data_IF_662785605092
#
_entry.id   IF_662785605092
#
_cell.length_a   1.000
_cell.length_b   1.000
_cell.length_c   1.000
_cell.angle_alpha   90.00
_cell.angle_beta   90.00
_cell.angle_gamma   90.00
#
_symmetry.space_group_name_H-M   'P 1'
#
loop_
_entity.id
_entity.type
_entity.pdbx_description
1 polymer ?
#
# COMPACT_ATOMS: atom_id res chain seq x y z
N UNK A 1 4.77 6.45 -19.22
CA UNK A 1 4.12 6.57 -17.58
C UNK A 1 4.92 5.42 -16.82
N UNK A 2 6.34 6.09 -15.94
CA UNK A 2 6.85 5.22 -15.00
C UNK A 2 5.67 5.03 -13.41
N UNK A 3 5.56 3.65 -13.21
CA UNK A 3 4.88 3.85 -12.02
C UNK A 3 6.28 2.94 -11.55
N UNK A 4 5.79 3.25 -10.20
CA UNK A 4 6.70 2.52 -8.91
C UNK A 4 5.93 1.96 -7.58
N UNK A 5 6.30 0.75 -7.58
CA UNK A 5 5.82 -0.47 -7.43
C UNK A 5 6.40 -0.62 -6.05
N UNK A 6 5.31 -0.77 -4.68
CA UNK A 6 6.26 -1.57 -3.43
C UNK A 6 5.50 -1.91 -2.79
N UNK A 7 6.08 -3.20 -2.20
CA UNK A 7 5.21 -4.37 -1.14
C UNK A 7 5.42 -3.71 0.31
N UNK A 8 4.25 -3.58 1.14
CA UNK A 8 4.22 -3.84 2.52
C UNK A 8 4.24 -5.20 2.98
N UNK A 9 5.44 -4.74 4.17
CA UNK A 9 5.43 -6.05 4.38
C UNK A 9 5.64 -6.08 6.25
N UNK A 10 4.76 -6.90 6.96
CA UNK A 10 4.62 -6.84 8.39
C UNK A 10 5.36 -8.14 9.02
N UNK A 11 6.34 -8.33 9.59
CA UNK A 11 6.40 -9.38 10.05
C UNK A 11 7.46 -10.28 9.54
N UNK A 12 7.38 -9.66 8.02
CA UNK A 12 8.23 -10.44 6.80
C UNK A 12 6.72 -11.18 6.06
N UNK A 13 5.72 -10.44 6.40
CA UNK A 13 4.21 -11.41 5.81
C UNK A 13 3.80 -10.26 4.87
N UNK A 14 3.68 -10.44 3.32
CA UNK A 14 2.80 -9.67 2.58
C UNK A 14 1.45 -9.39 3.44
N UNK A 15 1.27 -7.76 3.59
CA UNK A 15 -0.06 -7.12 3.81
C UNK A 15 -0.60 -5.92 2.98
N UNK A 16 0.25 -5.84 1.63
CA UNK A 16 -0.45 -4.64 0.96
C UNK A 16 1.00 -4.51 -0.49
N UNK A 17 0.49 -3.60 -1.24
CA UNK A 17 0.62 -2.93 -2.35
C UNK A 17 0.54 -1.39 -2.50
N UNK A 18 1.37 -0.33 -2.61
CA UNK A 18 1.15 0.53 -3.32
C UNK A 18 1.73 0.85 -4.31
N UNK A 19 1.01 1.21 -5.84
CA UNK A 19 1.35 1.54 -6.95
C UNK A 19 1.61 3.54 -6.79
N UNK A 20 2.58 3.98 -7.58
CA UNK A 20 2.91 5.80 -7.69
C UNK A 20 2.70 5.82 -8.66
N UNK A 21 2.07 6.13 -9.77
CA UNK A 21 2.39 6.57 -11.08
C UNK A 21 2.23 8.11 -11.49
N UNK A 22 3.67 9.00 -12.46
CA UNK A 22 3.38 10.07 -12.56
C UNK A 22 2.72 10.19 -13.96
N UNK A 23 2.13 11.55 -14.02
CA UNK A 23 1.55 11.89 -15.30
C UNK A 23 0.32 10.97 -15.77
N UNK A 24 -0.32 10.36 -15.21
CA UNK A 24 -1.70 9.98 -15.36
C UNK A 24 -2.86 10.50 -16.92
N UNK A 25 -2.73 10.03 -17.69
CA UNK A 25 -3.79 10.55 -18.73
C UNK A 25 -4.90 11.57 -18.05
N UNK A 26 -5.63 10.93 -17.15
CA UNK A 26 -6.89 11.50 -16.44
C UNK A 26 -6.08 13.09 -15.53
N UNK A 27 -5.50 12.72 -15.17
CA UNK A 27 -4.99 13.69 -14.22
C UNK A 27 -3.43 13.98 -14.79
N UNK A 28 -3.27 14.60 -15.92
CA UNK A 28 -1.87 15.53 -16.37
C UNK A 28 -1.11 16.53 -15.52
N UNK A 29 -0.34 16.12 -15.11
CA UNK A 29 0.64 17.15 -13.83
C UNK A 29 0.65 16.67 -12.55
N UNK A 30 -0.31 15.35 -12.12
CA UNK A 30 0.02 15.00 -11.09
C UNK A 30 0.62 13.42 -10.43
N UNK A 31 0.45 13.06 -9.64
CA UNK A 31 0.64 11.51 -9.13
C UNK A 31 -0.24 11.46 -8.65
N UNK A 32 -1.13 9.76 -9.13
CA UNK A 32 -1.68 9.00 -9.06
C UNK A 32 -1.26 8.08 -7.76
N UNK A 33 -1.79 8.09 -7.06
CA UNK A 33 -1.15 6.81 -6.22
C UNK A 33 -2.35 6.17 -5.75
N UNK A 34 -1.77 4.41 -5.59
CA UNK A 34 -3.21 3.27 -4.74
C UNK A 34 -2.77 2.56 -3.77
N UNK A 35 -3.13 2.20 -2.81
CA UNK A 35 -2.99 1.11 -2.00
C UNK A 35 -4.03 0.39 -1.73
N UNK A 36 -3.34 -0.77 -1.93
CA UNK A 36 -4.01 -2.60 -1.80
C UNK A 36 -3.78 -3.24 -0.70
N UNK A 37 -4.84 -2.55 0.82
CA UNK A 37 -4.17 -3.56 1.56
C UNK A 37 -5.15 -4.68 1.99
N UNK A 38 -4.17 -6.19 2.43
CA UNK A 38 -4.62 -7.16 3.03
C UNK A 38 -4.23 -7.27 3.88
N UNK A 39 -6.09 -8.43 4.51
CA UNK A 39 -5.40 -8.72 5.94
C UNK A 39 -6.31 -10.52 5.63
N UNK A 40 -5.01 -10.53 6.68
CA UNK A 40 -4.94 -12.24 6.92
C UNK A 40 -6.32 -12.44 7.92
N UNK A 41 -7.19 -13.08 7.11
CA UNK A 41 -8.23 -14.05 7.62
C UNK A 41 -8.10 -15.51 7.78
N UNK A 42 -8.85 -15.98 8.83
CA UNK A 42 -8.67 -17.41 9.10
C UNK A 42 -7.78 -17.87 10.40
N UNK A 43 -7.85 -19.20 10.60
CA UNK A 43 -7.64 -19.50 11.56
C UNK A 43 -6.38 -20.95 11.10
N UNK A 44 -5.15 -20.88 12.05
CA UNK A 44 -4.55 -21.69 11.61
C UNK A 44 -4.77 -23.55 12.30
N UNK A 45 -5.76 -23.33 12.74
CA UNK A 45 -6.16 -24.41 13.71
C UNK A 45 -7.47 -24.95 13.08
N UNK A 46 -8.08 -23.96 11.90
CA UNK A 46 -8.81 -24.38 10.93
C UNK A 46 -8.71 -24.56 9.83
N UNK A 47 -7.24 -24.60 9.16
CA UNK A 47 -6.91 -24.64 8.36
C UNK A 47 -7.30 -23.22 6.81
N UNK A 48 -8.04 -22.89 7.28
CA UNK A 48 -7.98 -21.70 6.32
C UNK A 48 -7.72 -20.44 6.10
N UNK A 49 -6.53 -20.00 6.02
CA UNK A 49 -5.68 -18.66 6.28
C UNK A 49 -5.75 -18.53 4.73
N UNK A 50 -6.55 -17.15 4.70
CA UNK A 50 -6.56 -16.45 3.56
C UNK A 50 -6.58 -14.89 3.50
N UNK A 51 -5.66 -14.40 2.71
CA UNK A 51 -5.44 -12.62 2.53
C UNK A 51 -7.08 -12.31 1.94
N UNK A 52 -7.40 -11.35 2.74
CA UNK A 52 -9.12 -10.97 2.12
C UNK A 52 -8.47 -9.53 1.88
N UNK A 53 -8.48 -9.15 0.76
CA UNK A 53 -8.69 -7.60 -0.15
C UNK A 53 -9.32 -6.61 0.43
N UNK A 54 -8.74 -5.74 1.65
CA UNK A 54 -9.43 -5.00 2.09
C UNK A 54 -9.87 -3.67 0.92
N UNK A 55 -10.86 -2.56 0.95
CA UNK A 55 -10.43 -1.45 -0.01
C UNK A 55 -9.73 -0.70 -0.66
N UNK A 56 -9.34 -0.61 -1.94
CA UNK A 56 -8.31 0.15 -2.70
C UNK A 56 -9.29 1.46 -2.53
N UNK A 57 -8.00 1.92 -2.05
CA UNK A 57 -7.73 3.74 -1.36
C UNK A 57 -6.85 3.92 -2.42
N UNK A 58 -7.34 5.41 -3.65
CA UNK A 58 -6.77 5.89 -4.18
C UNK A 58 -6.89 6.94 -4.10
N UNK A 59 -5.37 8.11 -4.54
CA UNK A 59 -5.59 9.43 -4.11
C UNK A 59 -4.75 10.16 -5.05
N UNK A 60 -4.85 11.66 -5.43
CA UNK A 60 -3.73 12.05 -5.83
C UNK A 60 -3.13 13.23 -5.44
N UNK A 61 -1.87 13.48 -5.66
CA UNK A 61 -0.52 14.28 -4.85
C UNK A 61 0.04 14.89 -6.24
N UNK A 62 0.65 16.28 -5.78
CA UNK A 62 1.08 16.86 -6.36
C UNK A 62 2.53 16.10 -7.09
N UNK A 63 3.08 16.76 -7.93
CA UNK A 63 4.48 16.27 -8.80
C UNK A 63 5.37 16.47 -7.90
N UNK A 64 5.70 17.26 -6.45
CA UNK A 64 6.83 17.89 -5.89
C UNK A 64 6.35 16.34 -4.28
N UNK A 65 5.05 15.74 -4.22
CA UNK A 65 4.87 14.88 -3.22
C UNK A 65 5.64 13.92 -3.41
N UNK A 66 6.67 13.80 -1.99
CA UNK A 66 7.56 12.72 -2.43
C UNK A 66 7.03 11.03 -2.41
N UNK A 67 7.79 9.86 -2.93
CA UNK A 67 6.83 8.95 -2.85
C UNK A 67 6.88 8.38 -1.23
N UNK A 68 8.03 9.04 -0.43
CA UNK A 68 7.27 8.55 1.27
C UNK A 68 6.73 9.18 1.73
N UNK A 69 6.30 10.21 1.26
CA UNK A 69 5.43 11.23 2.00
C UNK A 69 3.93 10.43 1.28
N UNK A 70 3.92 10.01 0.18
CA UNK A 70 2.49 9.83 -0.35
C UNK A 70 2.20 7.92 -0.02
N UNK A 71 3.65 7.25 0.35
CA UNK A 71 3.65 5.89 0.92
C UNK A 71 2.54 6.38 2.82
N UNK A 72 3.36 6.96 3.26
CA UNK A 72 2.60 7.10 4.49
C UNK A 72 1.59 7.77 4.61
N UNK A 73 0.94 8.85 3.85
CA UNK A 73 -0.40 9.11 3.87
C UNK A 73 -1.00 8.08 3.68
N UNK A 74 -0.82 7.58 2.66
CA UNK A 74 -1.30 5.92 2.29
C UNK A 74 -1.95 5.25 3.28
N UNK A 75 -1.04 4.46 3.84
CA UNK A 75 -0.74 3.71 5.12
C UNK A 75 -1.87 4.47 6.00
N UNK A 76 -1.73 5.28 6.41
CA UNK A 76 -2.46 6.32 7.39
C UNK A 76 -3.75 6.14 6.77
N UNK A 77 -4.48 6.77 5.61
CA UNK A 77 -5.78 6.19 5.09
C UNK A 77 -6.08 4.82 5.38
N UNK A 78 -5.53 3.50 5.03
CA UNK A 78 -5.58 2.36 5.01
C UNK A 78 -5.60 1.94 6.51
N UNK A 79 -5.43 2.73 7.29
CA UNK A 79 -5.60 2.65 9.09
C UNK A 79 -4.61 1.64 8.85
N UNK A 80 -3.36 1.07 8.45
CA UNK A 80 -2.87 0.11 8.78
C UNK A 80 -2.37 0.29 10.03
N UNK A 81 -2.00 -0.25 11.11
CA UNK A 81 -1.36 -0.41 12.23
C UNK A 81 0.05 -1.02 12.43
N UNK A 82 0.96 0.42 11.84
CA UNK A 82 2.01 -0.17 11.50
C UNK A 82 3.13 -0.77 12.85
N UNK A 83 2.56 -0.28 14.38
CA UNK A 83 2.65 -0.68 15.23
C UNK A 83 2.69 -2.29 15.82
N UNK A 84 1.60 -2.75 15.39
CA UNK A 84 1.24 -4.27 15.70
C UNK A 84 2.02 -4.74 14.90
N UNK A 85 3.53 -4.38 14.21
CA UNK A 85 4.34 -4.87 13.36
C UNK A 85 5.46 -4.76 14.35
N UNK A 86 6.09 -6.11 14.82
CA UNK A 86 7.47 -6.09 15.48
C UNK A 86 8.63 -5.56 13.99
N UNK A 87 8.57 -5.62 12.67
CA UNK A 87 9.29 -5.08 11.45
C UNK A 87 8.17 -4.71 10.71
N UNK A 88 8.11 -3.84 9.88
CA UNK A 88 6.99 -2.90 8.99
C UNK A 88 8.34 -2.58 7.86
N UNK A 89 8.33 -2.71 6.76
CA UNK A 89 8.69 -2.54 5.92
C UNK A 89 7.92 -2.29 4.33
N UNK A 90 8.94 -1.60 3.64
CA UNK A 90 8.03 -0.97 2.29
C UNK A 90 9.35 -0.89 1.55
N UNK A 91 9.01 -2.13 0.41
CA UNK A 91 9.91 -2.36 -0.57
C UNK A 91 10.04 -2.26 -1.72
N UNK A 92 10.89 -1.59 -2.50
CA UNK A 92 10.75 -1.70 -3.91
C UNK A 92 10.94 -2.80 -5.16
N UNK A 93 9.86 -3.11 -5.76
CA UNK A 93 10.02 -4.18 -6.84
C UNK A 93 9.43 -4.29 -8.24
#
# INVERSE_FOLDING_TARGET
MNTRKFKLLCDGQLIGFIFITDNNHRFPNCKVASIWPFQRQGSWTAGDLELAGQSLITDIYDLQTTDEEIQYNLIRQARIDCDACRTFQIVNY
#
